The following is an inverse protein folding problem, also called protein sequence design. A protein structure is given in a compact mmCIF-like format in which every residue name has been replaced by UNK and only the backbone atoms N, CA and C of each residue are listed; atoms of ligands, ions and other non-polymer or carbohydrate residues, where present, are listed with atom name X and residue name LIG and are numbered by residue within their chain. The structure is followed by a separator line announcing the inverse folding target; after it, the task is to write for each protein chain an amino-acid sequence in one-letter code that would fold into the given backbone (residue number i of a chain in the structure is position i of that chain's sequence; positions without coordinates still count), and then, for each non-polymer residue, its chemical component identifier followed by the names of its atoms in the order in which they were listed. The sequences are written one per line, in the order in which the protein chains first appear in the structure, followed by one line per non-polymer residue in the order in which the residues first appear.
data_IF_612371502208
#
_entry.id   IF_612371502208
#
_cell.length_a   1.000
_cell.length_b   1.000
_cell.length_c   1.000
_cell.angle_alpha   90.00
_cell.angle_beta   90.00
_cell.angle_gamma   90.00
#
_symmetry.space_group_name_H-M   'P 1'
#
loop_
_entity.id
_entity.type
_entity.pdbx_description
1 polymer ?
#
# COMPACT_ATOMS: atom_id res chain seq x y z
N UNK A 1 10.01 -11.20 -2.29
CA UNK A 1 9.39 -9.29 -1.60
C UNK A 1 9.18 -9.66 -0.79
N UNK A 2 9.53 -9.19 0.45
CA UNK A 2 8.65 -8.97 1.87
C UNK A 2 8.26 -7.47 2.54
N UNK A 3 6.65 -7.34 2.45
CA UNK A 3 6.01 -6.31 3.07
C UNK A 3 5.78 -6.16 4.51
N UNK A 4 6.42 -5.64 5.54
CA UNK A 4 5.22 -5.60 6.32
C UNK A 4 5.09 -4.28 7.29
N UNK A 5 4.57 -4.54 8.34
CA UNK A 5 4.12 -3.62 9.15
C UNK A 5 5.49 -3.08 10.13
N UNK A 6 5.56 -1.74 10.34
CA UNK A 6 6.63 -1.40 11.13
C UNK A 6 6.20 -0.45 12.30
N UNK A 7 6.81 -0.66 13.42
CA UNK A 7 6.69 -0.08 14.36
C UNK A 7 7.75 0.74 14.80
N UNK A 8 7.66 2.03 14.84
CA UNK A 8 8.79 3.02 15.56
C UNK A 8 9.09 3.25 16.88
N UNK A 9 7.79 3.06 17.76
CA UNK A 9 8.22 2.76 19.01
C UNK A 9 7.33 1.29 19.49
N UNK A 10 7.53 0.55 20.77
CA UNK A 10 7.60 -0.20 20.96
C UNK A 10 6.10 -0.58 21.84
N UNK A 11 5.91 0.43 22.26
CA UNK A 11 5.05 1.03 22.93
C UNK A 11 3.85 1.76 22.38
N UNK A 12 4.06 1.95 20.96
CA UNK A 12 2.40 2.24 20.61
C UNK A 12 2.23 4.10 20.96
N UNK A 13 3.37 4.64 21.72
CA UNK A 13 2.71 6.20 21.96
C UNK A 13 3.15 7.21 21.86
N UNK A 14 4.53 7.20 21.24
CA UNK A 14 5.30 8.33 20.83
C UNK A 14 5.39 7.87 19.27
N UNK A 15 5.18 9.43 18.43
CA UNK A 15 5.49 9.24 17.18
C UNK A 15 6.81 9.46 16.75
N UNK A 16 7.19 8.91 15.75
CA UNK A 16 8.60 8.61 15.64
C UNK A 16 9.52 9.80 16.01
N UNK A 17 10.52 10.08 15.83
CA UNK A 17 11.18 11.91 16.11
C UNK A 17 11.06 12.01 14.96
N UNK A 18 10.34 13.24 14.40
CA UNK A 18 10.77 13.79 12.91
C UNK A 18 12.39 14.29 12.70
N UNK A 19 13.63 14.16 12.20
CA UNK A 19 14.66 14.20 12.15
C UNK A 19 14.69 14.67 10.40
N UNK A 20 15.30 15.70 10.27
CA UNK A 20 15.84 16.47 8.63
C UNK A 20 17.55 16.27 8.94
N UNK A 21 17.67 15.48 7.91
CA UNK A 21 19.48 16.20 7.96
C UNK A 21 19.70 17.03 7.12
N UNK A 22 20.50 17.84 7.33
CA UNK A 22 20.88 19.18 6.59
C UNK A 22 22.67 19.02 6.63
N UNK A 23 23.29 18.46 6.03
CA UNK A 23 24.89 18.35 6.05
C UNK A 23 24.85 16.97 6.98
N UNK A 24 25.64 17.11 7.84
CA UNK A 24 26.22 16.21 8.75
C UNK A 24 25.06 16.41 10.10
N UNK A 25 24.22 17.24 10.39
CA UNK A 25 23.84 17.44 11.49
C UNK A 25 22.16 16.94 11.13
N UNK A 26 21.77 16.70 12.79
CA UNK A 26 20.21 16.08 12.52
C UNK A 26 19.37 17.48 13.32
N UNK A 27 18.49 17.42 12.85
CA UNK A 27 17.47 18.51 13.58
C UNK A 27 16.07 18.54 13.64
N UNK A 28 15.75 18.51 14.62
CA UNK A 28 14.08 18.50 14.26
C UNK A 28 13.26 19.34 13.91
N UNK A 29 11.89 18.97 13.65
CA UNK A 29 11.59 19.62 12.52
C UNK A 29 9.90 19.59 12.92
N UNK A 30 9.19 20.65 13.78
CA UNK A 30 8.11 20.61 14.02
C UNK A 30 7.12 20.74 12.71
N UNK A 31 7.33 21.25 11.33
CA UNK A 31 6.56 21.47 10.58
C UNK A 31 6.45 20.23 9.33
N UNK A 32 7.43 19.02 10.12
CA UNK A 32 6.63 17.45 9.33
C UNK A 32 5.47 17.36 9.88
N UNK A 33 4.76 16.40 8.90
CA UNK A 33 3.42 15.68 9.45
C UNK A 33 3.67 14.67 10.45
N UNK A 34 2.78 14.63 11.64
CA UNK A 34 2.42 13.44 12.27
C UNK A 34 2.46 12.52 11.57
N UNK A 35 3.65 11.57 11.94
CA UNK A 35 3.39 9.76 11.10
C UNK A 35 2.81 9.28 12.38
N UNK A 36 2.18 8.09 12.23
CA UNK A 36 1.77 7.16 13.03
C UNK A 36 3.01 6.69 13.32
N UNK A 37 2.77 6.36 14.08
CA UNK A 37 3.44 5.37 15.17
C UNK A 37 3.86 4.21 14.36
N UNK A 38 3.11 3.45 13.96
CA UNK A 38 2.72 1.79 13.31
C UNK A 38 2.53 2.28 11.69
N UNK A 39 2.86 2.06 10.57
CA UNK A 39 2.99 2.43 9.57
C UNK A 39 2.85 0.78 8.94
N UNK A 40 2.14 0.02 8.19
CA UNK A 40 1.47 -1.02 7.41
C UNK A 40 2.85 -0.53 6.39
N UNK A 41 3.19 -2.20 5.70
CA UNK A 41 4.24 -2.23 4.76
C UNK A 41 3.18 -1.93 3.71
N UNK A 42 3.81 -1.23 2.27
CA UNK A 42 3.35 -1.56 0.78
C UNK A 42 3.99 -1.46 -0.16
N UNK A 43 3.75 -2.07 -1.11
CA UNK A 43 4.01 -1.88 -2.02
C UNK A 43 3.43 -1.26 -3.66
N UNK A 44 3.56 -0.30 -4.43
CA UNK A 44 2.83 -0.14 -5.33
C UNK A 44 3.25 -0.29 -6.77
N UNK A 45 2.79 0.01 -7.72
CA UNK A 45 3.39 -0.07 -9.24
C UNK A 45 3.61 1.72 -9.10
N UNK A 46 4.59 2.05 -9.47
CA UNK A 46 4.41 3.74 -9.69
C UNK A 46 5.76 4.04 -9.31
N UNK A 47 6.02 5.99 -8.83
CA UNK A 47 6.95 6.47 -8.19
C UNK A 47 6.51 7.20 -6.96
N UNK A 48 7.40 7.40 -5.96
CA UNK A 48 6.94 7.78 -4.92
C UNK A 48 8.19 9.15 -4.95
N UNK A 49 8.14 10.08 -4.41
CA UNK A 49 8.70 11.52 -3.94
C UNK A 49 8.27 12.27 -3.24
N UNK A 50 9.54 12.30 -2.26
CA UNK A 50 8.80 13.11 -0.80
C UNK A 50 10.16 14.53 -1.29
N UNK A 51 9.11 15.95 -1.03
CA UNK A 51 9.98 16.85 -1.26
C UNK A 51 9.31 18.36 -0.02
N UNK A 52 9.88 18.62 -0.12
CA UNK A 52 9.44 19.89 0.89
C UNK A 52 8.02 19.87 1.86
N UNK A 53 8.43 18.52 2.33
CA UNK A 53 6.86 18.33 3.71
C UNK A 53 6.07 17.71 2.68
N UNK A 54 6.10 17.73 1.74
CA UNK A 54 5.19 16.66 0.97
C UNK A 54 5.54 15.84 -0.05
N UNK A 55 4.21 14.72 0.32
CA UNK A 55 4.47 13.40 -0.21
C UNK A 55 3.46 13.75 -1.42
N UNK A 56 3.99 12.72 -2.64
CA UNK A 56 3.51 12.68 -4.08
C UNK A 56 3.69 10.98 -4.59
N UNK A 57 2.68 10.74 -4.98
CA UNK A 57 2.49 9.00 -5.74
C UNK A 57 2.04 9.41 -7.19
N UNK A 58 3.07 8.92 -7.82
CA UNK A 58 2.63 8.77 -9.38
C UNK A 58 2.26 7.19 -9.48
N UNK A 59 1.43 7.12 -9.43
CA UNK A 59 0.67 5.05 -9.08
C UNK A 59 0.09 4.79 -10.67
N UNK A 60 0.97 3.94 -10.81
CA UNK A 60 0.37 2.92 -11.83
C UNK A 60 1.54 2.54 -12.81
N UNK A 61 1.40 2.12 -14.43
CA UNK A 61 2.17 1.79 -15.13
C UNK A 61 1.70 1.65 -16.29
N UNK A 62 1.48 2.12 -17.68
CA UNK A 62 1.44 1.83 -18.90
C UNK A 62 1.00 0.51 -19.29
N UNK A 63 -0.57 0.28 -19.49
CA UNK A 63 -1.09 -1.44 -19.67
C UNK A 63 -1.95 -0.99 -20.53
N UNK A 64 -1.98 -2.22 -21.72
CA UNK A 64 -3.00 -1.43 -22.60
C UNK A 64 -4.12 -3.11 -22.70
N UNK A 65 -3.83 -4.01 -22.18
CA UNK A 65 -4.32 -5.45 -21.83
C UNK A 65 -5.68 -4.95 -21.22
N UNK A 66 -6.47 -6.29 -21.41
CA UNK A 66 -8.08 -6.55 -21.02
C UNK A 66 -8.07 -7.96 -20.00
N UNK A 67 -7.04 -7.99 -19.14
CA UNK A 67 -6.94 -9.63 -17.91
C UNK A 67 -8.15 -9.56 -17.50
N UNK A 68 -8.49 -10.81 -17.09
CA UNK A 68 -9.88 -11.08 -16.28
C UNK A 68 -9.24 -10.88 -14.76
N UNK A 69 -8.19 -11.82 -14.43
CA UNK A 69 -7.60 -11.64 -13.15
C UNK A 69 -6.33 -11.86 -12.93
N UNK A 70 -6.13 -11.57 -11.80
CA UNK A 70 -4.54 -11.42 -11.32
C UNK A 70 -4.22 -12.39 -10.63
N UNK A 71 -3.21 -13.19 -10.68
CA UNK A 71 -2.74 -14.19 -9.86
C UNK A 71 -1.26 -14.38 -9.37
N UNK A 72 -1.11 -14.77 -8.18
CA UNK A 72 0.42 -15.08 -7.25
C UNK A 72 0.31 -16.00 -6.36
N UNK A 73 1.53 -15.83 -5.84
CA UNK A 73 1.41 -16.64 -4.40
C UNK A 73 2.17 -15.63 -3.04
N UNK A 74 1.48 -16.31 -2.35
CA UNK A 74 1.91 -15.41 -0.61
C UNK A 74 1.96 -16.28 0.76
N UNK A 75 2.72 -15.46 0.85
CA UNK A 75 2.58 -16.39 2.87
C UNK A 75 2.30 -14.82 3.49
N UNK A 76 1.64 -15.15 4.39
CA UNK A 76 1.00 -13.64 5.47
C UNK A 76 0.87 -14.21 6.93
N UNK A 77 1.89 -13.38 7.70
CA UNK A 77 1.38 -13.88 9.38
C UNK A 77 0.77 -12.17 10.22
N UNK A 78 -0.09 -12.32 10.07
CA UNK A 78 -1.35 -11.05 10.78
C UNK A 78 -0.12 -10.62 12.09
N UNK A 79 -0.36 -9.64 12.61
CA UNK A 79 0.27 -8.98 13.89
C UNK A 79 -0.67 -9.27 15.45
N UNK A 80 -1.91 -9.79 14.56
CA UNK A 80 -2.84 -10.16 16.33
C UNK A 80 -3.61 -11.58 15.29
N UNK A 81 -3.75 -11.85 16.93
CA UNK A 81 -3.92 -13.61 16.61
C UNK A 81 -5.73 -13.76 16.27
N UNK A 82 -6.13 -12.16 16.49
CA UNK A 82 -7.83 -12.23 16.47
C UNK A 82 -8.23 -12.31 14.45
N UNK A 83 -7.62 -12.39 14.02
CA UNK A 83 -8.17 -12.35 12.32
C UNK A 83 -8.57 -11.30 12.04
N UNK A 84 -8.18 -10.18 12.66
CA UNK A 84 -9.86 -8.54 12.09
C UNK A 84 -8.01 -8.35 11.32
N UNK A 85 -6.87 -8.31 11.72
CA UNK A 85 -6.23 -7.40 10.26
C UNK A 85 -5.75 -8.53 9.61
N UNK A 86 -5.47 -8.27 7.80
CA UNK A 86 -5.97 -8.98 7.10
C UNK A 86 -4.17 -8.36 5.90
N UNK A 87 -3.61 -8.51 5.36
CA UNK A 87 -2.98 -8.48 4.31
C UNK A 87 -3.89 -7.94 2.55
N UNK A 88 -4.15 -6.89 1.84
CA UNK A 88 -4.67 -6.64 1.15
C UNK A 88 -4.22 -6.44 -0.34
N UNK A 89 -4.69 -6.88 -1.40
CA UNK A 89 -4.36 -6.90 -2.36
C UNK A 89 -5.06 -6.34 -3.34
N UNK A 90 -5.51 -5.01 -4.15
CA UNK A 90 -5.95 -4.55 -4.64
C UNK A 90 -5.27 -3.92 -6.37
N UNK A 91 -6.23 -4.25 -7.15
CA UNK A 91 -6.01 -4.22 -8.67
C UNK A 91 -6.90 -3.32 -9.46
N UNK A 92 -6.05 -1.85 -10.12
CA UNK A 92 -7.21 -1.13 -11.04
C UNK A 92 -6.80 -0.40 -11.98
N UNK A 93 -8.16 -1.17 -13.08
CA UNK A 93 -7.81 -0.57 -14.86
C UNK A 93 -8.33 0.45 -14.94
N UNK A 94 -7.82 1.36 -15.72
CA UNK A 94 -8.17 3.10 -15.89
C UNK A 94 -7.82 3.11 -17.37
N UNK A 95 -8.88 4.13 -17.81
CA UNK A 95 -8.58 4.85 -19.05
C UNK A 95 -8.41 6.47 -18.51
N UNK A 96 -7.22 7.25 -18.74
CA UNK A 96 -7.08 8.19 -18.16
C UNK A 96 -7.32 8.08 -16.86
N UNK A 97 -9.02 8.71 -16.17
CA UNK A 97 -9.38 8.73 -15.06
C UNK A 97 -10.93 7.95 -14.90
N UNK A 98 -11.26 6.86 -15.72
CA UNK A 98 -12.16 6.40 -15.87
C UNK A 98 -11.69 5.04 -15.48
N UNK A 99 -12.25 4.21 -14.24
CA UNK A 99 -12.04 2.89 -13.96
C UNK A 99 -12.77 2.20 -14.62
N UNK A 100 -12.08 1.53 -15.35
CA UNK A 100 -12.83 0.26 -16.29
C UNK A 100 -12.75 -1.04 -15.42
N UNK A 101 -12.05 -1.30 -14.10
CA UNK A 101 -11.98 -2.91 -13.63
C UNK A 101 -11.55 -2.61 -12.08
N UNK A 102 -11.74 -3.33 -11.62
CA UNK A 102 -11.19 -3.45 -10.06
C UNK A 102 -11.15 -4.43 -9.23
N UNK A 103 -10.42 -5.25 -8.55
CA UNK A 103 -10.63 -5.89 -8.05
C UNK A 103 -9.75 -6.21 -6.47
N UNK A 104 -10.16 -6.71 -5.40
CA UNK A 104 -9.56 -6.49 -4.04
C UNK A 104 -9.61 -7.98 -3.40
N UNK A 105 -8.75 -8.23 -2.63
CA UNK A 105 -8.98 -8.96 -2.12
C UNK A 105 -8.24 -9.16 -1.15
N UNK A 106 -8.70 -9.77 0.30
CA UNK A 106 -7.96 -10.13 1.39
C UNK A 106 -6.96 -11.14 1.77
N UNK A 107 -6.01 -11.68 2.33
CA UNK A 107 -5.09 -11.73 2.62
C UNK A 107 -5.11 -12.74 3.99
N UNK A 108 -5.47 -13.82 3.96
CA UNK A 108 -5.29 -14.68 5.24
C UNK A 108 -4.37 -14.60 5.78
N UNK A 109 -3.71 -15.18 7.11
CA UNK A 109 -3.04 -15.83 7.88
C UNK A 109 -2.16 -17.20 6.53
N UNK A 110 -1.23 -17.75 6.14
CA UNK A 110 -0.61 -18.99 5.79
C UNK A 110 0.52 -18.98 5.47
N UNK A 111 0.87 -20.07 6.63
CA UNK A 111 2.12 -20.09 6.61
C UNK A 111 3.22 -21.03 5.62
N UNK A 112 2.62 -21.84 4.85
CA UNK A 112 2.98 -21.98 3.36
C UNK A 112 2.35 -21.01 2.36
N UNK A 113 3.64 -21.03 0.71
CA UNK A 113 2.92 -20.31 -0.27
C UNK A 113 1.46 -20.56 -0.86
N UNK A 114 0.72 -19.85 -0.54
CA UNK A 114 -0.84 -20.08 -0.95
C UNK A 114 -0.77 -19.57 -1.76
N UNK A 115 -2.08 -19.84 -3.20
CA UNK A 115 -2.15 -19.08 -4.79
C UNK A 115 -3.46 -17.83 -3.89
N UNK A 116 -3.52 -17.04 -4.49
CA UNK A 116 -4.18 -16.03 -4.68
C UNK A 116 -4.62 -15.38 -5.97
N UNK A 117 -5.99 -15.18 -6.33
CA UNK A 117 -6.84 -14.97 -7.32
C UNK A 117 -7.46 -13.75 -6.79
N UNK A 118 -7.08 -12.62 -7.73
CA UNK A 118 -7.84 -11.27 -7.42
C UNK A 118 -9.02 -11.15 -9.47
N UNK A 119 -10.33 -11.50 -9.16
CA UNK A 119 -10.70 -11.11 -9.95
C UNK A 119 -10.87 -9.70 -10.03
N UNK A 120 -11.05 -9.32 -11.60
CA UNK A 120 -11.29 -8.02 -12.04
C UNK A 120 -13.11 -8.27 -12.29
N UNK A 121 -13.52 -7.35 -12.02
CA UNK A 121 -15.07 -6.69 -12.68
C UNK A 121 -14.85 -5.45 -13.19
N UNK A 122 -15.48 -5.68 -14.20
CA UNK A 122 -15.42 -4.64 -15.55
C UNK A 122 -16.27 -3.82 -15.56
N UNK A 123 -16.46 -2.81 -15.07
CA UNK A 123 -17.70 -1.39 -15.25
C UNK A 123 -17.79 -1.02 -16.79
N UNK A 124 -16.95 -0.73 -16.88
CA UNK A 124 -16.84 0.29 -18.59
C UNK A 124 -15.86 -1.22 -19.48
N UNK A 125 -17.01 -1.54 -20.43
CA UNK A 125 -16.73 -2.53 -21.62
C UNK A 125 -16.21 -2.08 -22.99
N UNK A 126 -16.07 -0.81 -23.34
CA UNK A 126 -16.55 0.04 -24.54
C UNK A 126 -14.57 0.84 -24.87
N UNK A 127 -14.30 0.61 -23.45
CA UNK A 127 -12.81 1.41 -23.60
C UNK A 127 -11.58 0.33 -22.99
N UNK A 128 -10.36 0.90 -23.87
CA UNK A 128 -9.31 0.03 -24.05
C UNK A 128 -8.86 0.85 -22.48
N UNK A 129 -8.07 0.25 -21.44
CA UNK A 129 -7.16 0.49 -20.41
C UNK A 129 -5.64 1.02 -21.28
N UNK A 130 -5.42 2.58 -20.46
CA UNK A 130 -4.39 2.52 -20.35
C UNK A 130 -3.43 2.57 -19.33
N UNK A 131 -3.92 2.53 -18.05
CA UNK A 131 -2.89 2.31 -17.11
C UNK A 131 -3.40 1.25 -15.76
N UNK A 132 -2.61 0.73 -15.48
CA UNK A 132 -2.76 -0.17 -14.43
C UNK A 132 -1.89 -0.19 -12.85
N UNK A 133 -3.11 -0.32 -12.07
CA UNK A 133 -2.68 0.44 -10.82
C UNK A 133 -2.41 -1.37 -9.69
N UNK A 134 -1.61 -1.61 -9.18
CA UNK A 134 -1.38 -2.64 -8.29
C UNK A 134 -1.08 -2.13 -6.59
N UNK A 135 -1.96 -2.29 -5.71
CA UNK A 135 -1.55 -2.05 -4.36
C UNK A 135 -1.34 -3.42 -4.08
N UNK A 136 -0.33 -3.63 -2.85
CA UNK A 136 -0.34 -4.96 -2.15
C UNK A 136 0.15 -4.28 -0.56
N UNK A 137 -0.26 -4.13 0.03
CA UNK A 137 -0.52 -3.95 1.78
C UNK A 137 -0.58 -5.17 2.76
N UNK A 138 0.38 -4.67 3.61
CA UNK A 138 0.48 -5.93 5.09
C UNK A 138 -0.66 -5.47 5.88
N UNK A 139 -1.48 -4.78 5.72
CA UNK A 139 -2.16 -4.92 6.56
C UNK A 139 -3.80 -3.96 5.81
N UNK A 140 -4.85 -4.25 6.46
CA UNK A 140 -6.02 -3.60 5.74
C UNK A 140 -6.53 -2.55 5.89
N UNK A 141 -5.49 -1.71 7.19
CA UNK A 141 -5.49 -0.18 7.38
C UNK A 141 -4.60 0.72 6.81
N UNK A 142 -4.04 -0.05 5.98
CA UNK A 142 -2.98 0.96 4.76
C UNK A 142 -3.75 2.09 4.34
N UNK A 143 -3.68 3.30 4.17
CA UNK A 143 -3.02 4.40 3.59
C UNK A 143 -2.40 4.98 2.55
N UNK A 144 -2.73 5.50 1.62
CA UNK A 144 -1.61 6.28 0.79
C UNK A 144 -0.65 6.90 1.98
N UNK A 145 -1.40 7.69 2.45
CA UNK A 145 -0.59 8.50 3.37
C UNK A 145 0.10 7.92 4.77
N UNK A 146 1.10 8.17 4.78
CA UNK A 146 1.23 7.60 6.09
C UNK A 146 0.97 8.35 7.43
N UNK A 147 0.29 9.79 6.95
CA UNK A 147 -0.18 10.37 8.46
C UNK A 147 -1.51 10.05 8.52
N UNK A 148 -1.94 9.25 7.68
CA UNK A 148 -3.42 8.85 7.95
C UNK A 148 -3.26 7.07 8.03
N UNK A 149 -2.41 6.63 8.54
CA UNK A 149 -1.99 5.02 8.76
C UNK A 149 -2.20 4.55 10.35
N UNK A 150 -3.21 3.59 10.62
CA UNK A 150 -3.46 3.06 12.03
C UNK A 150 -3.30 1.91 12.00
N UNK A 151 -1.51 1.23 11.78
CA UNK A 151 -1.59 -0.32 11.61
C UNK A 151 -1.72 -0.58 13.48
N UNK A 152 -2.27 -1.38 13.49
CA UNK A 152 -2.48 -2.59 14.49
C UNK A 152 -0.84 -3.56 15.07
#
# INVERSE_FOLDING_TARGET
MVVRNVAWDENGTTPPPHYKTRGSAYYYSENVPSIANRSAGKLFLGSYSYSGNSESYNEGTSFSSRPSTMKGWYKYTPDNNDGSETGVISVTLLNRETILASGTINLTAASDYTEFTVPLVYTVTDKKANLLKIMIASSNHASYSQSEETAT
#
